data_IF_323318706804
#
_entry.id   IF_323318706804
#
_cell.length_a   1.000
_cell.length_b   1.000
_cell.length_c   1.000
_cell.angle_alpha   90.00
_cell.angle_beta   90.00
_cell.angle_gamma   90.00
#
_symmetry.space_group_name_H-M   'P 1'
#
loop_
_entity.id
_entity.type
_entity.pdbx_description
1 polymer ?
#
# COMPACT_ATOMS: atom_id res chain seq x y z
N UNK A 1 5.95 -8.64 -7.51
CA UNK A 1 7.22 -7.53 -7.10
C UNK A 1 6.87 -6.19 -7.50
N UNK A 2 6.98 -5.11 -6.73
CA UNK A 2 6.58 -4.20 -6.38
C UNK A 2 7.68 -3.13 -6.60
N UNK A 3 6.84 -2.25 -7.53
CA UNK A 3 8.08 -1.08 -7.68
C UNK A 3 7.62 0.44 -6.97
N UNK A 4 8.20 1.13 -7.12
CA UNK A 4 8.11 2.60 -6.15
C UNK A 4 9.22 3.05 -6.78
N UNK A 5 8.79 4.38 -7.34
CA UNK A 5 9.66 5.82 -7.86
C UNK A 5 9.43 7.10 -6.86
N UNK A 6 10.75 7.33 -5.94
CA UNK A 6 10.86 8.09 -5.83
C UNK A 6 11.45 9.84 -6.92
N UNK A 7 10.68 10.68 -7.56
CA UNK A 7 11.03 11.76 -8.52
C UNK A 7 12.08 12.82 -8.08
N UNK A 8 11.87 12.91 -6.53
CA UNK A 8 12.66 14.02 -6.06
C UNK A 8 13.41 13.94 -5.32
N UNK A 9 13.66 12.41 -4.98
CA UNK A 9 15.14 12.19 -4.22
C UNK A 9 15.90 11.04 -5.31
N UNK A 10 15.51 10.97 -6.46
CA UNK A 10 15.39 10.09 -7.72
C UNK A 10 16.31 8.75 -7.14
N UNK A 11 14.87 7.93 -6.83
CA UNK A 11 15.09 6.69 -5.97
C UNK A 11 14.06 5.83 -6.64
N UNK A 12 14.85 4.61 -7.34
CA UNK A 12 13.97 3.56 -7.85
C UNK A 12 13.80 2.55 -6.21
N UNK A 13 12.80 2.15 -6.06
CA UNK A 13 12.34 1.02 -4.88
C UNK A 13 12.53 -0.03 -5.56
N UNK A 14 12.52 -1.41 -5.47
CA UNK A 14 12.54 -2.38 -6.25
C UNK A 14 12.31 -3.70 -4.91
N UNK A 15 11.48 -4.12 -4.61
CA UNK A 15 11.27 -5.01 -3.94
C UNK A 15 10.64 -6.98 -3.99
N UNK A 16 12.44 -7.52 -3.76
CA UNK A 16 13.41 -8.50 -4.09
C UNK A 16 12.74 -9.35 -3.26
N UNK A 17 11.74 -9.92 -3.87
CA UNK A 17 10.57 -10.84 -2.74
C UNK A 17 11.35 -12.03 -2.66
N UNK A 18 12.33 -12.90 -3.68
CA UNK A 18 13.04 -14.20 -3.03
C UNK A 18 14.35 -13.39 -2.27
N UNK A 19 14.44 -12.66 -2.20
CA UNK A 19 15.53 -12.11 -1.54
C UNK A 19 14.89 -11.42 0.24
N UNK A 20 13.98 -11.66 0.18
CA UNK A 20 13.54 -10.58 1.83
C UNK A 20 13.78 -9.17 1.75
N UNK A 21 14.27 -8.66 0.73
CA UNK A 21 14.26 -6.83 1.05
C UNK A 21 13.97 -6.01 0.04
N UNK A 22 13.95 -4.80 -0.20
CA UNK A 22 14.01 -4.04 -1.14
C UNK A 22 15.36 -3.43 -1.61
N UNK A 23 15.46 -3.58 -2.74
CA UNK A 23 16.07 -3.07 -3.72
C UNK A 23 16.40 -0.75 -3.82
N UNK A 24 17.70 -0.24 -3.33
CA UNK A 24 16.93 0.75 -3.78
C UNK A 24 17.99 1.32 -4.64
N UNK A 25 18.17 1.98 -5.79
CA UNK A 25 18.72 2.22 -6.83
C UNK A 25 18.66 3.70 -7.46
N UNK A 26 19.41 4.56 -8.43
CA UNK A 26 19.83 5.82 -8.65
C UNK A 26 19.12 5.68 -9.26
N UNK A 27 18.42 6.63 -10.19
CA UNK A 27 17.03 6.33 -10.85
C UNK A 27 17.74 7.01 -12.62
N UNK A 28 18.89 7.87 -12.28
CA UNK A 28 19.46 7.85 -13.64
C UNK A 28 20.53 7.71 -13.71
N UNK A 29 21.32 7.36 -12.63
CA UNK A 29 22.31 6.47 -13.38
C UNK A 29 22.03 4.77 -13.08
N UNK A 30 21.11 4.17 -12.16
CA UNK A 30 20.65 2.73 -12.45
C UNK A 30 21.68 1.95 -11.62
N UNK A 31 22.45 2.75 -10.93
CA UNK A 31 23.50 2.20 -9.83
C UNK A 31 22.52 1.77 -8.31
N UNK A 32 23.19 0.51 -7.49
CA UNK A 32 22.28 0.14 -6.30
C UNK A 32 23.14 1.60 -5.65
N UNK A 33 21.83 1.80 -4.94
CA UNK A 33 22.31 2.56 -3.32
C UNK A 33 22.46 1.86 -1.85
N UNK A 34 21.50 1.10 -2.08
CA UNK A 34 21.37 0.58 -0.73
C UNK A 34 20.40 -0.58 -0.70
N UNK A 35 20.31 -1.61 0.53
CA UNK A 35 19.46 -2.53 0.15
C UNK A 35 18.87 -2.68 1.88
N UNK A 36 17.57 -2.89 1.50
CA UNK A 36 16.72 -2.17 3.12
C UNK A 36 16.18 -3.91 3.23
N UNK A 37 16.13 -4.24 4.79
CA UNK A 37 15.44 -5.75 5.23
C UNK A 37 16.67 -6.64 5.02
N UNK A 38 16.35 -7.85 5.59
CA UNK A 38 16.53 -9.17 5.33
C UNK A 38 15.46 -10.18 5.51
N UNK A 39 15.33 -11.30 5.49
CA UNK A 39 14.75 -12.39 6.32
C UNK A 39 14.39 -12.09 7.22
N UNK A 40 12.86 -12.39 8.05
CA UNK A 40 12.36 -12.48 9.46
C UNK A 40 11.22 -11.48 9.72
N UNK A 41 11.29 -11.44 10.67
CA UNK A 41 9.48 -10.90 11.43
C UNK A 41 9.66 -9.90 12.23
N UNK A 42 11.29 -9.01 12.83
CA UNK A 42 11.43 -8.02 13.32
C UNK A 42 11.23 -7.10 12.71
N UNK A 43 11.17 -5.88 13.53
CA UNK A 43 11.14 -4.55 12.93
C UNK A 43 12.07 -4.19 11.43
N UNK A 44 11.68 -4.20 10.69
CA UNK A 44 12.75 -3.78 9.13
C UNK A 44 12.72 -5.35 8.69
N UNK A 45 12.87 -5.98 9.08
CA UNK A 45 12.79 -7.81 8.70
C UNK A 45 11.65 -8.11 7.68
N UNK A 46 11.50 -8.55 6.22
CA UNK A 46 10.58 -9.02 5.61
C UNK A 46 10.25 -10.73 5.41
N UNK A 47 8.92 -11.41 5.07
CA UNK A 47 8.89 -12.15 4.84
C UNK A 47 8.05 -12.26 3.75
N UNK A 48 8.48 -12.85 2.68
CA UNK A 48 8.28 -12.28 1.29
C UNK A 48 7.19 -11.46 1.06
N UNK A 49 8.09 -10.01 1.40
CA UNK A 49 7.52 -8.65 0.48
C UNK A 49 6.84 -8.63 -0.43
N UNK A 50 6.15 -7.91 -1.19
CA UNK A 50 5.16 -7.85 -2.50
C UNK A 50 5.19 -6.63 -2.65
N UNK A 51 4.65 -5.66 -2.68
CA UNK A 51 4.34 -4.38 -2.86
C UNK A 51 4.89 -2.81 -2.43
N UNK A 52 5.01 -2.10 -2.78
CA UNK A 52 5.72 -0.59 -2.45
C UNK A 52 4.86 0.47 -3.10
N UNK A 53 4.80 1.33 -1.83
CA UNK A 53 4.01 2.62 -2.35
C UNK A 53 4.99 3.49 -1.68
N UNK A 54 4.93 4.99 -2.37
CA UNK A 54 6.13 5.72 -1.94
C UNK A 54 4.38 6.91 -1.19
N UNK A 55 4.47 7.55 0.06
CA UNK A 55 4.00 9.24 -0.38
C UNK A 55 4.60 10.25 -0.38
N UNK A 56 3.59 11.60 -0.61
CA UNK A 56 4.48 12.49 -1.13
C UNK A 56 5.66 13.03 -0.55
N UNK A 57 5.84 12.30 1.25
CA UNK A 57 6.88 12.54 1.84
C UNK A 57 8.40 12.37 1.73
N UNK A 58 7.99 10.79 1.12
CA UNK A 58 9.06 9.97 0.86
C UNK A 58 9.05 8.92 1.75
N UNK A 59 7.96 8.78 2.51
CA UNK A 59 7.72 7.46 3.09
C UNK A 59 7.90 6.23 2.37
N UNK A 60 8.16 5.06 2.38
CA UNK A 60 8.30 3.68 1.79
C UNK A 60 7.29 3.14 2.45
N UNK A 61 6.57 2.26 1.80
CA UNK A 61 5.07 1.94 2.60
C UNK A 61 5.83 -0.12 1.72
N UNK A 62 5.74 -0.79 2.41
CA UNK A 62 5.91 -2.29 1.55
C UNK A 62 4.88 -3.36 2.61
N UNK A 63 4.09 -4.20 1.73
CA UNK A 63 3.75 -4.97 1.98
C UNK A 63 4.72 -5.97 2.05
N UNK A 64 4.62 -6.72 3.63
CA UNK A 64 5.51 -7.86 4.22
C UNK A 64 4.35 -8.78 4.26
N UNK A 65 4.03 -9.62 2.96
CA UNK A 65 3.14 -11.08 2.54
C UNK A 65 2.86 -11.67 3.56
N UNK A 66 3.98 -12.14 3.72
CA UNK A 66 3.73 -13.18 4.78
C UNK A 66 4.12 -13.73 6.65
N UNK A 67 3.91 -12.34 6.62
CA UNK A 67 4.42 -11.40 8.26
C UNK A 67 2.92 -10.87 8.66
N UNK A 68 1.86 -10.77 7.30
CA UNK A 68 0.49 -9.89 7.73
C UNK A 68 0.38 -8.77 8.00
N UNK A 69 1.69 -7.82 7.02
CA UNK A 69 1.66 -6.76 7.82
C UNK A 69 2.03 -5.50 6.83
N UNK A 70 1.71 -4.72 6.87
CA UNK A 70 2.81 -3.42 6.28
C UNK A 70 3.39 -2.78 7.15
N UNK A 71 5.07 -2.74 6.39
CA UNK A 71 5.93 -1.97 7.09
C UNK A 71 6.30 -0.31 6.46
N UNK A 72 6.82 0.59 7.53
CA UNK A 72 7.03 1.98 7.07
C UNK A 72 8.08 2.36 7.36
N UNK A 73 8.70 3.11 6.39
CA UNK A 73 10.17 3.75 6.42
C UNK A 73 9.92 5.16 5.97
N UNK A 74 11.19 5.59 6.97
CA UNK A 74 10.90 7.23 6.44
C UNK A 74 11.92 7.63 5.27
N UNK A 75 11.89 8.44 4.75
CA UNK A 75 12.80 8.79 2.92
C UNK A 75 13.98 8.21 3.48
N UNK A 76 14.60 8.41 4.49
CA UNK A 76 16.37 7.69 4.58
C UNK A 76 16.54 6.32 4.79
N UNK A 77 15.36 5.32 4.87
CA UNK A 77 14.74 3.92 4.83
C UNK A 77 15.32 3.89 6.57
N UNK A 78 15.10 4.12 7.65
CA UNK A 78 14.82 3.61 8.72
C UNK A 78 13.50 3.56 9.35
N UNK A 79 13.29 2.39 9.80
CA UNK A 79 11.72 1.72 10.40
C UNK A 79 11.28 2.59 11.07
N UNK A 80 9.84 3.18 10.87
CA UNK A 80 9.13 3.84 11.22
C UNK A 80 8.23 3.61 12.18
N UNK A 81 7.20 2.37 11.58
CA UNK A 81 6.03 1.84 12.34
C UNK A 81 5.58 0.60 11.34
N UNK A 82 5.12 -0.50 12.05
CA UNK A 82 4.17 -1.52 11.38
C UNK A 82 2.88 -1.64 11.79
N UNK A 83 1.62 -2.11 10.41
CA UNK A 83 0.39 -2.09 10.93
C UNK A 83 -0.04 -3.75 10.92
N UNK A 84 -1.04 -3.94 11.37
CA UNK A 84 -1.74 -5.36 10.79
C UNK A 84 -1.07 -6.75 11.15
N UNK A 85 -2.17 -7.73 11.55
CA UNK A 85 -1.41 -8.98 11.65
C UNK A 85 -2.25 -9.99 10.85
N UNK A 86 -1.89 -11.78 10.84
CA UNK A 86 -2.30 -12.18 10.92
C UNK A 86 -4.23 -12.19 11.58
N UNK A 87 -4.97 -12.37 11.10
CA UNK A 87 -6.72 -12.80 11.42
C UNK A 87 -7.65 -12.50 10.89
N UNK A 88 -9.07 -12.07 11.40
CA UNK A 88 -10.19 -11.79 11.05
C UNK A 88 -11.13 -10.03 11.75
N UNK A 89 -9.71 -9.67 12.59
CA UNK A 89 -10.24 -8.80 13.26
C UNK A 89 -10.39 -7.33 12.80
N UNK A 90 -10.97 -6.43 12.95
CA UNK A 90 -10.25 -5.21 12.59
C UNK A 90 -8.98 -4.60 11.82
N UNK A 91 -8.86 -4.25 11.04
CA UNK A 91 -7.20 -4.29 10.39
C UNK A 91 -6.50 -5.15 10.53
N UNK A 92 -7.04 -6.46 10.54
CA UNK A 92 -6.30 -7.75 10.98
C UNK A 92 -6.32 -8.10 9.29
N UNK A 93 -5.21 -8.72 8.29
CA UNK A 93 -4.69 -9.05 7.14
C UNK A 93 -5.00 -10.74 7.38
N UNK A 94 -5.88 -11.18 6.27
CA UNK A 94 -5.69 -12.64 5.72
C UNK A 94 -4.70 -12.95 4.77
N UNK A 95 -4.91 -11.97 3.26
CA UNK A 95 -3.53 -11.97 2.34
C UNK A 95 -3.42 -10.62 1.67
N UNK A 96 -2.32 -9.76 2.36
CA UNK A 96 -2.16 -8.52 1.65
C UNK A 96 -1.75 -8.49 0.48
N UNK A 97 -1.86 -7.58 -0.44
CA UNK A 97 -0.91 -7.12 -1.41
C UNK A 97 -0.88 -5.98 -1.74
N UNK A 98 -1.39 -5.30 -2.69
CA UNK A 98 -1.40 -3.82 -3.47
C UNK A 98 -1.35 -3.00 -2.02
N UNK A 99 -0.48 -1.81 -2.01
CA UNK A 99 -0.74 -1.16 -0.56
C UNK A 99 -0.55 0.43 -1.85
N UNK A 100 -1.23 1.59 -1.08
CA UNK A 100 -1.02 2.88 -1.63
C UNK A 100 -1.71 3.82 -0.95
N UNK A 101 -1.41 5.26 -1.16
CA UNK A 101 -1.45 6.40 -0.60
C UNK A 101 -2.00 7.46 -1.18
N UNK A 102 -3.00 7.85 -0.63
CA UNK A 102 -3.81 9.28 -0.93
C UNK A 102 -2.96 10.37 -0.71
N UNK A 103 -3.48 11.27 -1.25
CA UNK A 103 -2.71 12.98 -0.79
C UNK A 103 -2.70 13.42 0.30
N UNK A 104 -3.85 12.85 1.35
CA UNK A 104 -4.19 13.21 2.80
C UNK A 104 -3.55 12.31 3.22
N UNK A 105 -2.64 11.05 3.07
CA UNK A 105 -1.93 9.93 3.74
C UNK A 105 -2.52 8.98 4.22
N UNK A 106 -3.81 8.52 3.73
CA UNK A 106 -4.76 7.53 3.93
C UNK A 106 -3.87 6.11 2.92
N UNK A 107 -3.66 5.43 3.69
CA UNK A 107 -2.70 4.21 3.22
C UNK A 107 -4.02 2.89 2.86
N UNK A 108 -3.74 2.27 1.82
CA UNK A 108 -4.87 1.53 0.87
C UNK A 108 -4.27 0.41 1.05
N UNK A 109 -4.60 -0.79 1.54
CA UNK A 109 -4.26 -1.97 1.21
C UNK A 109 -5.01 -2.80 0.72
N UNK A 110 -5.02 -3.12 -0.88
CA UNK A 110 -5.74 -4.61 -1.04
C UNK A 110 -5.16 -6.04 0.11
N UNK A 111 -6.82 -6.61 0.32
CA UNK A 111 -6.81 -7.57 1.01
C UNK A 111 -7.20 -8.92 -0.01
N UNK A 112 -6.89 -9.78 -0.49
CA UNK A 112 -7.03 -10.78 -1.45
C UNK A 112 -8.02 -11.99 -1.19
N UNK A 113 -7.86 -12.17 0.28
CA UNK A 113 -8.22 -12.93 1.35
C UNK A 113 -9.71 -12.96 2.22
N UNK A 114 -9.58 -11.09 2.28
CA UNK A 114 -11.04 -10.65 2.15
C UNK A 114 -11.61 -10.07 1.16
N UNK A 115 -11.41 -10.33 -0.01
CA UNK A 115 -11.79 -9.46 -1.60
C UNK A 115 -12.33 -8.14 -1.00
N UNK A 116 -11.73 -7.16 -0.18
CA UNK A 116 -11.74 -6.12 0.06
C UNK A 116 -10.23 -5.18 -0.35
N UNK A 117 -10.34 -3.83 -0.15
CA UNK A 117 -9.24 -3.28 0.09
C UNK A 117 -9.95 -2.24 1.56
N UNK A 118 -8.73 -2.44 2.68
CA UNK A 118 -8.71 -2.26 3.72
C UNK A 118 -7.99 -0.47 3.67
N UNK A 119 -8.49 0.72 4.42
CA UNK A 119 -8.11 2.07 4.72
C UNK A 119 -7.66 2.40 6.11
N UNK A 120 -6.27 2.64 5.73
CA UNK A 120 -6.22 3.28 7.39
C UNK A 120 -5.63 4.62 7.25
N UNK A 121 -5.31 5.11 8.67
CA UNK A 121 -5.12 6.06 8.37
C UNK A 121 -3.60 6.29 8.79
N UNK A 122 -3.02 7.70 8.70
CA UNK A 122 -1.39 7.80 8.81
C UNK A 122 -0.83 6.87 10.32
N UNK A 123 -1.34 6.48 11.28
CA UNK A 123 -0.85 5.65 12.31
C UNK A 123 -1.39 3.87 11.98
N UNK A 124 -1.54 4.06 11.04
CA UNK A 124 -2.06 2.48 11.02
C UNK A 124 -3.45 2.26 11.49
N UNK A 125 -4.12 2.97 11.98
CA UNK A 125 -5.64 2.68 12.12
C UNK A 125 -6.50 2.55 11.33
N UNK A 126 -7.21 1.34 11.26
CA UNK A 126 -8.26 1.11 10.22
C UNK A 126 -9.64 2.48 10.14
N UNK A 127 -9.71 2.62 8.82
CA UNK A 127 -10.60 3.85 8.95
C UNK A 127 -11.87 2.57 8.77
N UNK A 128 -11.84 1.92 6.81
CA UNK A 128 -12.76 1.66 6.58
C UNK A 128 -12.67 0.90 5.78
N UNK A 129 -13.73 -0.28 5.00
CA UNK A 129 -13.39 -0.92 4.37
C UNK A 129 -14.19 -0.65 3.22
N UNK A 130 -13.10 -0.76 1.43
CA UNK A 130 -13.83 -0.46 0.31
C UNK A 130 -14.17 -2.14 -0.36
N UNK A 131 -15.46 -2.04 -0.42
CA UNK A 131 -15.85 -2.97 -1.36
C UNK A 131 -16.03 -4.58 -0.45
N UNK A 132 -16.25 -5.78 -1.24
CA UNK A 132 -16.01 -6.89 -0.72
C UNK A 132 -16.22 -7.64 -1.59
N UNK A 133 -16.38 -9.26 -1.70
CA UNK A 133 -16.93 -10.63 -2.70
C UNK A 133 -17.57 -10.19 -3.54
N UNK A 134 -17.30 -10.34 -4.68
CA UNK A 134 -18.30 -10.90 -5.73
C UNK A 134 -18.06 -9.87 -6.93
N UNK A 135 -18.83 -10.05 -8.06
CA UNK A 135 -18.67 -9.63 -9.22
C UNK A 135 -19.25 -8.42 -10.24
N UNK A 136 -20.11 -7.64 -8.95
CA UNK A 136 -20.84 -6.22 -9.06
C UNK A 136 -20.12 -5.10 -9.32
N UNK A 137 -20.17 -3.84 -9.67
CA UNK A 137 -19.28 -3.21 -9.41
C UNK A 137 -19.33 -2.51 -8.21
N UNK A 138 -18.09 -2.07 -7.31
CA UNK A 138 -17.20 -2.35 -6.06
C UNK A 138 -17.68 -3.23 -5.02
N UNK A 139 -18.09 -4.72 -5.73
CA UNK A 139 -17.28 -5.84 -5.48
C UNK A 139 -15.66 -6.38 -6.06
N UNK A 140 -15.45 -7.24 -5.45
CA UNK A 140 -13.89 -7.93 -5.41
C UNK A 140 -13.77 -9.21 -5.70
N UNK A 141 -13.35 -9.63 -6.24
CA UNK A 141 -12.55 -11.08 -6.31
C UNK A 141 -10.95 -11.42 -6.24
N UNK A 142 -10.40 -11.24 -5.67
CA UNK A 142 -8.73 -12.02 -4.98
C UNK A 142 -8.32 -10.49 -5.20
N UNK A 143 -8.55 -9.40 -5.20
CA UNK A 143 -7.79 -8.03 -5.57
C UNK A 143 -6.40 -7.68 -5.39
N UNK A 144 -5.92 -7.45 -6.36
CA UNK A 144 -4.01 -7.15 -6.10
C UNK A 144 -3.51 -5.92 -6.02
N UNK A 145 -3.29 -6.06 -7.05
CA UNK A 145 -2.42 -4.33 -7.70
C UNK A 145 -3.33 -3.17 -7.21
N UNK A 146 -2.85 -1.89 -6.59
CA UNK A 146 -3.20 -1.02 -6.16
C UNK A 146 -2.69 0.25 -6.69
N UNK A 147 -3.47 1.18 -7.19
CA UNK A 147 -2.46 2.86 -7.41
C UNK A 147 -3.23 4.16 -7.45
N UNK A 148 -2.71 5.00 -7.01
CA UNK A 148 -3.31 6.19 -6.60
C UNK A 148 -2.98 7.02 -7.57
N UNK A 149 -3.74 8.14 -7.94
CA UNK A 149 -3.15 8.82 -8.95
C UNK A 149 -2.92 9.94 -8.70
N UNK A 150 -2.52 11.48 -8.62
CA UNK A 150 -2.07 12.72 -8.17
C UNK A 150 -3.63 13.25 -8.28
N UNK A 151 -4.87 12.68 -8.50
CA UNK A 151 -6.29 13.50 -8.42
C UNK A 151 -6.63 12.70 -7.25
N UNK A 152 -5.86 11.77 -6.57
CA UNK A 152 -6.40 10.90 -5.56
C UNK A 152 -7.81 10.03 -6.18
N UNK A 153 -7.72 9.41 -7.34
CA UNK A 153 -8.08 7.95 -8.17
C UNK A 153 -7.74 7.09 -7.63
N UNK A 154 -8.61 5.90 -7.05
CA UNK A 154 -8.05 4.68 -6.78
C UNK A 154 -8.08 3.58 -8.17
N UNK A 155 -7.25 3.04 -8.44
CA UNK A 155 -7.19 2.09 -9.51
C UNK A 155 -6.81 0.91 -8.46
N UNK A 156 -8.14 0.06 -8.67
CA UNK A 156 -7.66 -1.70 -8.43
C UNK A 156 -8.00 -2.96 -9.46
N UNK A 157 -6.64 -3.59 -9.21
CA UNK A 157 -7.17 -4.62 -10.01
C UNK A 157 -7.49 -5.50 -9.31
N UNK A 158 -8.95 -5.85 -10.32
CA UNK A 158 -10.10 -6.99 -9.77
C UNK A 158 -9.58 -8.28 -10.15
N UNK A 159 -8.86 -9.15 -10.11
CA UNK A 159 -7.47 -10.05 -11.06
C UNK A 159 -8.38 -10.72 -11.10
N UNK A 160 -9.54 -11.99 -10.79
CA UNK A 160 -10.08 -12.91 -10.90
C UNK A 160 -11.46 -12.07 -11.28
N UNK A 161 -12.14 -10.97 -11.18
CA UNK A 161 -12.86 -10.22 -12.20
C UNK A 161 -12.21 -9.80 -13.56
N UNK A 162 -11.20 -10.09 -14.00
CA UNK A 162 -10.77 -9.58 -15.17
C UNK A 162 -10.80 -8.30 -15.42
N UNK A 163 -10.61 -7.25 -14.96
CA UNK A 163 -11.40 -5.57 -14.81
C UNK A 163 -10.37 -5.25 -14.07
N UNK A 164 -10.32 -3.14 -14.31
CA UNK A 164 -9.65 -2.33 -12.89
C UNK A 164 -10.90 -1.87 -12.57
N UNK A 165 -10.97 -1.55 -11.23
CA UNK A 165 -11.83 -0.81 -10.87
C UNK A 165 -11.60 0.34 -10.44
N UNK A 166 -12.16 1.39 -10.55
CA UNK A 166 -11.89 3.04 -10.25
C UNK A 166 -12.39 3.66 -9.39
N UNK A 167 -12.05 4.55 -8.47
CA UNK A 167 -12.84 4.73 -7.01
C UNK A 167 -12.05 6.33 -7.30
N UNK A 168 -13.22 7.26 -6.85
CA UNK A 168 -12.87 8.74 -6.24
C UNK A 168 -13.02 8.73 -4.78
N UNK A 169 -11.72 8.90 -4.39
CA UNK A 169 -12.30 10.00 -2.68
C UNK A 169 -12.71 11.21 -3.18
N UNK A 170 -13.94 11.16 -2.34
CA UNK A 170 -14.55 12.64 -2.44
C UNK A 170 -14.26 13.34 -0.71
N UNK A 171 -13.81 14.05 -0.62
CA UNK A 171 -13.57 15.18 0.21
C UNK A 171 -14.68 15.90 0.25
N UNK A 172 -15.59 15.50 0.83
CA UNK A 172 -17.21 16.31 1.04
C UNK A 172 -16.52 17.71 2.32
N UNK A 173 -15.64 18.39 1.59
CA UNK A 173 -15.77 19.74 2.12
C UNK A 173 -17.22 20.65 2.35
N UNK A 174 -17.39 20.70 3.89
CA UNK A 174 -18.25 20.97 4.35
C UNK A 174 -18.91 22.34 3.73
N UNK A 175 -19.88 22.09 2.89
CA UNK A 175 -20.64 23.02 2.12
C UNK A 175 -21.28 23.93 3.27
N UNK A 176 -21.11 24.66 3.28
CA UNK A 176 -21.36 25.98 4.37
C UNK A 176 -22.71 26.05 4.51
N UNK A 177 -23.52 26.04 5.70
CA UNK A 177 -25.11 26.12 5.99
C UNK A 177 -25.60 27.33 4.68
N UNK A 178 -26.43 27.24 3.92
CA UNK A 178 -26.95 28.36 3.31
C UNK A 178 -27.52 29.34 4.71
N UNK A 179 -27.20 30.28 4.67
CA UNK A 179 -27.66 31.32 5.82
C UNK A 179 -29.14 31.61 4.99
N UNK A 180 -30.04 31.92 6.18
CA UNK A 180 -31.33 32.20 5.55
C UNK A 180 -31.70 33.43 5.85
#
# INVERSE_FOLDING_TARGET
>A
TGLAIDPVRQRLYVVDTPSHDVKVFDLASGMPVKTLGRRGEGEGEFNFPTYAALDRGGRLYVTDSLNMRVQVFDAQGGFVTAFGKHGDGSGDFSAPKGVAVDSEGHIYVADAGFDNIQIFDGKGQLLLYLGGAGQSPGQFWLPTGLFIDGRDRIYAADSYNSRVQIFQYLNVQSTGKPER
#
